data_IF_629957565855
#
_entry.id   IF_629957565855
#
_cell.length_a   1.000
_cell.length_b   1.000
_cell.length_c   1.000
_cell.angle_alpha   90.00
_cell.angle_beta   90.00
_cell.angle_gamma   90.00
#
_symmetry.space_group_name_H-M   'P 1'
#
loop_
_entity.id
_entity.type
_entity.pdbx_description
1 polymer ?
#
# COMPACT_ATOMS: atom_id res chain seq x y z
N UNK A 1 7.79 0.11 -1.45
CA UNK A 1 7.03 -1.18 -0.35
C UNK A 1 6.38 -2.02 -1.93
N UNK A 2 6.40 -3.44 -1.20
CA UNK A 2 5.94 -4.04 -2.11
C UNK A 2 4.24 -4.26 -1.92
N UNK A 3 3.92 -4.15 -3.43
CA UNK A 3 2.66 -3.68 -3.80
C UNK A 3 1.92 -5.28 -3.57
N UNK A 4 1.30 -6.05 -2.38
CA UNK A 4 0.14 -6.92 -2.64
C UNK A 4 -0.94 -6.65 -2.41
N UNK A 5 -1.82 -6.17 -3.49
CA UNK A 5 -3.02 -5.58 -3.57
C UNK A 5 -3.87 -6.29 -4.38
N UNK A 6 -4.94 -6.59 -3.69
CA UNK A 6 -5.97 -7.75 -4.44
C UNK A 6 -6.74 -6.85 -5.33
N UNK A 7 -6.72 -7.48 -6.27
CA UNK A 7 -7.30 -6.95 -7.53
C UNK A 7 -9.03 -6.77 -7.51
N UNK A 8 -9.85 -6.03 -7.94
CA UNK A 8 -11.26 -5.84 -7.16
C UNK A 8 -11.77 -6.84 -8.43
N UNK A 9 -11.01 -7.33 -9.44
CA UNK A 9 -11.39 -8.43 -10.62
C UNK A 9 -11.46 -9.64 -10.20
N UNK A 10 -10.89 -9.87 -8.94
CA UNK A 10 -10.80 -11.37 -8.32
C UNK A 10 -11.77 -11.71 -7.82
N UNK A 11 -12.91 -10.90 -7.14
CA UNK A 11 -13.68 -11.23 -6.33
C UNK A 11 -15.26 -11.78 -7.77
N UNK A 12 -14.76 -11.32 -9.41
CA UNK A 12 -15.62 -11.32 -10.15
C UNK A 12 -15.23 -13.27 -10.98
N UNK A 13 -13.97 -13.46 -10.37
CA UNK A 13 -13.34 -14.00 -11.46
C UNK A 13 -13.84 -15.87 -10.98
N UNK A 14 -14.44 -16.59 -11.40
CA UNK A 14 -14.99 -17.85 -11.09
C UNK A 14 -14.38 -18.85 -10.20
N UNK A 15 -12.61 -19.04 -10.27
CA UNK A 15 -11.86 -19.29 -10.10
C UNK A 15 -11.38 -18.90 -8.48
N UNK A 16 -11.47 -17.34 -8.22
CA UNK A 16 -11.53 -17.31 -7.00
C UNK A 16 -12.96 -17.72 -5.85
N UNK A 17 -13.75 -17.50 -6.54
CA UNK A 17 -15.54 -17.68 -5.72
C UNK A 17 -15.19 -19.33 -5.73
N UNK A 18 -14.80 -20.07 -6.12
CA UNK A 18 -14.66 -21.58 -5.98
C UNK A 18 -13.94 -22.04 -4.51
N UNK A 19 -12.81 -21.42 -4.56
CA UNK A 19 -11.91 -21.46 -3.26
C UNK A 19 -12.74 -22.10 -1.89
N UNK A 20 -12.16 -22.80 -1.68
CA UNK A 20 -12.50 -22.63 0.31
C UNK A 20 -11.95 -21.26 0.92
N UNK A 21 -12.35 -21.07 2.25
CA UNK A 21 -12.05 -20.40 3.43
C UNK A 21 -10.09 -20.84 3.65
N UNK A 22 -9.54 -21.94 3.64
CA UNK A 22 -8.85 -22.09 4.07
C UNK A 22 -7.94 -21.71 2.76
N UNK A 23 -8.24 -22.18 1.71
CA UNK A 23 -7.34 -21.70 0.14
C UNK A 23 -7.21 -20.64 -0.10
N UNK A 24 -7.69 -19.57 0.10
CA UNK A 24 -8.26 -18.00 0.18
C UNK A 24 -7.10 -17.72 1.09
N UNK A 25 -7.04 -18.53 2.15
CA UNK A 25 -6.06 -17.30 3.74
C UNK A 25 -4.71 -17.76 2.82
N UNK A 26 -4.47 -18.90 2.38
CA UNK A 26 -3.15 -19.80 1.86
C UNK A 26 -2.95 -18.77 1.04
N UNK A 27 -3.40 -18.84 0.10
CA UNK A 27 -3.33 -17.87 -0.78
C UNK A 27 -2.90 -16.54 -0.73
N UNK A 28 -3.77 -15.85 -0.03
CA UNK A 28 -3.32 -14.50 -0.02
C UNK A 28 -2.09 -13.81 1.12
N UNK A 29 -1.99 -15.23 2.01
CA UNK A 29 -0.54 -15.33 3.14
C UNK A 29 0.75 -15.50 2.08
N UNK A 30 0.35 -16.50 0.93
CA UNK A 30 1.57 -16.85 0.01
C UNK A 30 1.60 -15.27 -0.97
N UNK A 31 0.90 -14.66 -1.60
CA UNK A 31 1.07 -13.12 -2.36
C UNK A 31 2.00 -12.58 -1.02
N UNK A 32 1.62 -12.35 -0.04
CA UNK A 32 2.03 -11.33 0.53
C UNK A 32 3.86 -11.70 1.06
N UNK A 33 3.78 -13.22 1.13
CA UNK A 33 5.12 -13.45 1.38
C UNK A 33 6.02 -13.29 0.55
N UNK A 34 5.48 -13.30 -0.87
CA UNK A 34 6.30 -13.57 -2.31
C UNK A 34 6.85 -12.46 -2.52
N UNK A 35 5.55 -11.14 -2.11
CA UNK A 35 5.56 -9.71 -2.24
C UNK A 35 6.70 -9.41 -1.33
N UNK A 36 6.76 -9.92 -0.37
CA UNK A 36 7.76 -9.29 0.66
C UNK A 36 8.97 -9.42 0.28
N UNK A 37 9.39 -10.73 -0.56
CA UNK A 37 10.69 -11.22 -0.13
C UNK A 37 11.18 -11.10 -2.02
N UNK A 38 10.02 -10.47 -2.60
CA UNK A 38 9.98 -10.32 -3.82
C UNK A 38 10.95 -11.41 -4.72
N UNK A 39 10.03 -12.41 -4.99
CA UNK A 39 10.29 -13.88 -5.51
C UNK A 39 9.27 -14.05 -6.25
N UNK A 40 8.83 -13.47 -7.03
CA UNK A 40 7.84 -13.36 -8.31
C UNK A 40 7.00 -14.54 -8.12
N UNK A 41 6.59 -14.78 -6.97
CA UNK A 41 5.51 -15.90 -6.76
C UNK A 41 6.08 -17.56 -6.24
N UNK A 42 7.17 -17.11 -6.28
CA UNK A 42 8.43 -18.53 -5.80
C UNK A 42 8.16 -18.95 -4.22
N UNK A 43 7.30 -19.89 -3.65
CA UNK A 43 7.56 -20.36 -2.49
C UNK A 43 8.16 -21.30 -2.06
N UNK A 44 9.57 -21.78 -1.86
CA UNK A 44 9.79 -22.54 -0.68
C UNK A 44 9.11 -23.08 -0.07
N UNK A 45 9.55 -24.98 0.22
CA UNK A 45 8.52 -25.80 0.84
C UNK A 45 8.67 -25.24 2.11
N UNK A 46 9.63 -25.14 2.99
CA UNK A 46 10.28 -24.36 4.11
C UNK A 46 9.27 -23.71 4.67
N UNK A 47 8.47 -22.52 3.99
CA UNK A 47 7.98 -21.41 4.23
C UNK A 47 5.92 -21.90 4.12
N UNK A 48 5.65 -22.77 3.59
CA UNK A 48 4.05 -23.42 3.90
C UNK A 48 3.94 -23.07 5.20
N UNK A 49 4.55 -23.69 6.30
CA UNK A 49 3.74 -23.75 7.79
C UNK A 49 3.73 -22.37 7.94
N UNK A 50 3.99 -21.71 6.99
CA UNK A 50 4.23 -19.93 7.94
C UNK A 50 2.68 -19.30 7.01
N UNK A 51 1.70 -20.42 6.12
CA UNK A 51 1.41 -19.16 4.95
C UNK A 51 0.00 -19.49 6.12
N UNK A 52 -0.46 -20.10 6.62
CA UNK A 52 -1.82 -20.24 7.59
C UNK A 52 -1.16 -20.34 8.71
N UNK A 53 -2.03 -19.99 10.17
CA UNK A 53 -1.86 -20.32 11.69
C UNK A 53 -1.96 -21.66 11.76
N UNK A 54 -2.76 -22.13 11.37
CA UNK A 54 -2.95 -23.46 11.91
C UNK A 54 -2.04 -24.83 11.19
N UNK A 55 -0.80 -23.60 10.27
CA UNK A 55 0.47 -24.60 9.60
C UNK A 55 -0.03 -25.43 8.42
N UNK A 56 0.95 -26.02 8.02
CA UNK A 56 1.11 -26.54 6.56
C UNK A 56 -0.58 -27.10 6.18
N UNK A 57 -1.48 -26.84 5.11
CA UNK A 57 -2.65 -27.07 4.88
C UNK A 57 -2.73 -27.98 3.11
N UNK A 58 -2.62 -29.16 3.45
CA UNK A 58 -2.21 -29.81 1.97
C UNK A 58 -3.32 -29.85 1.22
N UNK A 59 -4.19 -30.34 1.79
CA UNK A 59 -5.92 -30.18 0.80
C UNK A 59 -5.85 -28.75 0.10
N UNK A 60 -5.70 -27.34 1.35
CA UNK A 60 -5.66 -26.27 0.30
C UNK A 60 -4.86 -25.56 -0.69
N UNK A 61 -3.55 -26.38 -0.73
CA UNK A 61 -2.51 -26.72 -1.53
C UNK A 61 -3.33 -27.25 -3.22
N UNK A 62 -3.89 -28.32 -2.99
CA UNK A 62 -4.38 -29.51 -4.12
C UNK A 62 -5.24 -28.45 -4.82
N UNK A 63 -6.20 -28.17 -3.96
CA UNK A 63 -7.32 -27.34 -4.35
C UNK A 63 -6.84 -25.86 -4.85
N UNK A 64 -5.71 -25.12 -5.03
CA UNK A 64 -5.10 -24.14 -5.50
C UNK A 64 -4.44 -24.34 -6.75
N UNK A 65 -3.89 -25.73 -6.85
CA UNK A 65 -3.74 -26.17 -8.05
C UNK A 65 -4.36 -26.92 -8.68
N UNK A 66 -6.08 -27.10 -8.74
CA UNK A 66 -6.65 -27.44 -9.31
C UNK A 66 -7.59 -26.56 -9.54
N UNK A 67 -7.67 -25.53 -9.27
CA UNK A 67 -8.28 -24.20 -9.40
C UNK A 67 -6.91 -23.40 -10.63
N UNK A 68 -5.83 -23.79 -11.20
CA UNK A 68 -4.63 -23.38 -11.69
C UNK A 68 -4.15 -22.58 -11.05
N UNK A 69 -4.52 -21.71 -10.00
CA UNK A 69 -3.60 -20.47 -9.32
C UNK A 69 -1.84 -21.12 -8.90
N UNK A 70 -1.58 -22.37 -9.17
CA UNK A 70 -0.42 -22.87 -8.15
C UNK A 70 -0.04 -24.00 -9.63
N UNK A 71 1.51 -23.91 -9.48
CA UNK A 71 2.53 -25.28 -9.87
C UNK A 71 3.24 -25.61 -9.10
N UNK A 72 2.87 -26.93 -8.70
CA UNK A 72 4.01 -27.86 -8.13
C UNK A 72 5.42 -27.69 -8.71
N UNK A 73 6.53 -27.49 -7.74
CA UNK A 73 7.45 -27.35 -8.15
C UNK A 73 8.50 -28.38 -7.04
N UNK A 74 9.72 -29.23 -7.74
CA UNK A 74 10.44 -29.71 -6.75
C UNK A 74 10.95 -29.27 -5.68
N UNK A 75 11.32 -28.00 -5.24
CA UNK A 75 11.49 -27.32 -4.26
C UNK A 75 10.25 -26.42 -3.47
N UNK A 76 9.05 -26.98 -3.74
CA UNK A 76 8.19 -26.42 -3.36
C UNK A 76 6.50 -25.40 -4.34
N UNK A 77 6.19 -24.40 -4.29
CA UNK A 77 5.00 -23.89 -5.26
C UNK A 77 5.69 -22.67 -5.97
N UNK A 78 5.21 -22.60 -6.96
CA UNK A 78 4.95 -21.33 -7.53
C UNK A 78 3.17 -20.95 -8.08
N UNK A 79 3.32 -19.38 -8.04
CA UNK A 79 2.22 -19.11 -8.42
C UNK A 79 2.34 -18.70 -9.90
N UNK A 80 1.01 -19.24 -10.31
CA UNK A 80 0.98 -19.15 -12.00
C UNK A 80 0.52 -17.87 -12.17
N UNK A 81 0.90 -17.12 -13.42
CA UNK A 81 0.83 -15.99 -13.65
C UNK A 81 0.97 -14.54 -13.10
N UNK A 82 1.85 -14.27 -12.57
CA UNK A 82 2.16 -13.63 -11.49
C UNK A 82 2.19 -12.30 -12.13
N UNK A 83 2.60 -11.64 -13.32
CA UNK A 83 2.19 -10.10 -13.87
C UNK A 83 1.40 -10.27 -14.63
N UNK A 84 0.55 -11.20 -14.89
CA UNK A 84 -1.11 -11.26 -15.83
C UNK A 84 -2.33 -11.66 -15.05
N UNK A 85 -2.61 -12.56 -14.71
CA UNK A 85 -4.37 -12.42 -14.30
C UNK A 85 -4.07 -12.32 -13.03
N UNK A 86 -3.00 -12.40 -11.71
CA UNK A 86 -2.38 -11.84 -10.75
C UNK A 86 -2.38 -9.93 -10.81
N UNK A 87 -1.61 -9.96 -11.46
CA UNK A 87 -1.04 -8.54 -12.08
C UNK A 87 -0.41 -8.12 -11.01
N UNK A 88 0.77 -9.14 -10.36
CA UNK A 88 1.21 -8.35 -9.55
C UNK A 88 3.01 -7.88 -10.34
N UNK A 89 3.39 -6.43 -9.79
CA UNK A 89 4.17 -6.05 -10.09
C UNK A 89 5.63 -7.64 -9.84
N UNK A 90 6.27 -7.35 -10.84
CA UNK A 90 7.39 -8.40 -10.80
C UNK A 90 8.51 -7.68 -10.09
N UNK A 91 9.53 -8.74 -9.45
CA UNK A 91 10.81 -7.88 -8.30
C UNK A 91 11.58 -6.98 -9.15
N UNK A 92 11.62 -7.25 -10.28
CA UNK A 92 12.73 -6.61 -12.09
C UNK A 92 11.97 -4.94 -11.84
N UNK A 93 10.76 -5.22 -12.05
CA UNK A 93 9.90 -3.19 -12.07
C UNK A 93 9.88 -3.13 -10.48
N UNK A 94 9.98 -3.37 -9.15
CA UNK A 94 9.56 -3.13 -8.05
C UNK A 94 11.27 -2.69 -8.10
N UNK A 95 12.03 -3.27 -8.54
CA UNK A 95 13.74 -2.63 -8.32
C UNK A 95 13.89 -1.64 -9.14
N UNK A 96 13.34 -1.35 -10.30
CA UNK A 96 13.30 -0.49 -10.89
C UNK A 96 12.63 1.06 -10.90
N UNK A 97 11.27 1.04 -10.13
CA UNK A 97 11.09 1.93 -9.49
C UNK A 97 11.37 2.23 -8.55
N UNK A 98 12.41 1.55 -7.48
CA UNK A 98 13.20 2.13 -6.55
C UNK A 98 14.45 2.93 -7.19
N UNK A 99 15.06 2.39 -7.88
CA UNK A 99 16.03 3.20 -8.39
C UNK A 99 15.59 4.50 -8.79
N UNK A 100 14.37 4.36 -10.12
CA UNK A 100 13.93 5.66 -10.39
C UNK A 100 13.80 6.71 -9.42
N UNK A 101 13.12 6.29 -7.79
CA UNK A 101 12.64 7.04 -7.64
C UNK A 101 13.60 7.54 -6.33
N UNK A 102 14.78 6.83 -5.93
CA UNK A 102 16.03 7.39 -5.41
C UNK A 102 16.91 8.63 -6.80
N UNK A 103 16.39 8.24 -7.94
CA UNK A 103 17.20 9.25 -8.73
C UNK A 103 16.36 10.04 -9.01
N UNK A 104 14.95 10.42 -8.54
CA UNK A 104 14.35 11.75 -8.46
C UNK A 104 14.52 12.40 -7.42
N UNK A 105 14.45 11.91 -5.79
CA UNK A 105 14.65 12.10 -4.91
C UNK A 105 16.52 12.99 -4.82
N UNK A 106 17.55 12.36 -5.30
CA UNK A 106 18.56 12.91 -5.30
C UNK A 106 18.96 14.43 -6.39
N UNK A 107 17.50 13.92 -7.57
CA UNK A 107 17.79 15.70 -8.64
C UNK A 107 16.86 16.43 -7.77
N UNK A 108 16.00 16.11 -7.01
CA UNK A 108 15.10 16.95 -6.00
C UNK A 108 15.73 17.78 -4.82
N UNK A 109 17.02 17.28 -4.40
CA UNK A 109 17.50 17.45 -3.22
C UNK A 109 18.96 18.34 -3.73
N UNK A 110 19.19 18.53 -5.12
CA UNK A 110 20.37 18.93 -5.84
C UNK A 110 19.64 19.87 -5.96
N UNK A 111 18.65 20.31 -6.97
CA UNK A 111 17.85 21.31 -7.50
C UNK A 111 17.29 22.25 -6.23
N UNK A 112 17.20 21.81 -5.03
CA UNK A 112 16.91 22.41 -3.79
C UNK A 112 18.34 23.32 -3.41
N UNK A 113 19.42 22.56 -3.01
CA UNK A 113 20.49 22.99 -2.67
C UNK A 113 21.39 24.04 -4.18
N UNK A 114 20.83 24.18 -5.02
CA UNK A 114 21.17 24.52 -6.16
C UNK A 114 20.50 26.23 -5.88
N UNK A 115 18.97 26.06 -5.61
CA UNK A 115 18.02 27.36 -5.46
C UNK A 115 18.75 27.80 -4.27
N UNK A 116 19.20 27.22 -3.41
CA UNK A 116 19.68 28.24 -1.93
C UNK A 116 20.55 28.71 -2.00
N UNK A 117 21.94 28.15 -2.69
CA UNK A 117 22.83 28.22 -2.87
C UNK A 117 22.93 30.21 -3.97
N UNK A 118 21.93 29.96 -4.87
CA UNK A 118 21.68 30.72 -5.72
C UNK A 118 20.96 31.64 -4.87
N UNK A 119 19.99 31.52 -3.73
CA UNK A 119 19.50 32.80 -3.41
C UNK A 119 20.09 33.28 -2.18
N UNK A 120 21.41 32.39 -1.09
CA UNK A 120 22.51 32.93 -0.76
C UNK A 120 23.55 33.76 -1.25
N UNK A 121 23.25 34.44 -2.80
CA UNK A 121 24.04 35.22 -3.45
C UNK A 121 25.76 34.15 -3.46
N UNK A 122 25.35 33.27 -3.67
CA UNK A 122 27.03 32.48 -3.94
C UNK A 122 26.79 32.06 -5.37
N UNK A 123 27.80 32.67 -5.75
CA UNK A 123 27.85 32.63 -7.50
C UNK A 123 28.31 31.16 -7.60
N UNK A 124 27.98 30.57 -8.38
CA UNK A 124 28.06 29.27 -9.34
C UNK A 124 29.62 28.34 -8.00
N UNK A 125 29.00 27.23 -7.54
CA UNK A 125 30.01 26.87 -6.57
C UNK A 125 31.29 26.39 -7.57
N UNK A 126 32.55 27.30 -7.18
CA UNK A 126 33.77 26.97 -8.10
C UNK A 126 34.13 25.24 -7.58
N UNK A 127 33.90 23.97 -8.64
CA UNK A 127 34.22 23.12 -7.71
C UNK A 127 35.54 23.14 -7.39
N UNK A 128 36.05 23.08 -6.20
CA UNK A 128 37.74 23.20 -5.64
C UNK A 128 37.36 21.66 -4.99
N UNK A 129 38.33 20.82 -5.87
CA UNK A 129 38.58 19.74 -5.49
C UNK A 129 38.47 19.51 -3.93
N UNK A 130 37.26 18.22 -3.99
CA UNK A 130 37.88 16.88 -3.37
C UNK A 130 38.49 17.04 -1.92
N UNK A 131 37.55 18.05 -0.70
CA UNK A 131 38.14 17.80 0.65
C UNK A 131 37.19 16.86 1.45
N UNK A 132 37.47 15.62 1.13
CA UNK A 132 37.38 14.17 1.74
C UNK A 132 37.53 14.62 3.21
N UNK A 133 36.08 15.28 3.91
CA UNK A 133 36.19 15.54 5.17
C UNK A 133 35.58 14.36 5.93
N UNK A 134 36.55 13.73 6.08
CA UNK A 134 37.02 12.64 7.30
C UNK A 134 37.07 13.08 8.57
N UNK A 135 36.06 14.08 9.13
CA UNK A 135 35.67 14.02 10.85
C UNK A 135 34.56 14.46 11.09
N UNK A 136 33.54 13.31 11.33
CA UNK A 136 33.04 13.58 12.01
C UNK A 136 32.99 12.39 13.33
N UNK A 137 33.32 13.58 13.91
CA UNK A 137 33.90 13.43 15.70
C UNK A 137 32.48 13.08 16.16
N UNK A 138 32.17 12.11 17.00
CA UNK A 138 30.91 11.60 17.90
C UNK A 138 30.59 13.01 18.49
N UNK A 139 29.45 13.81 17.79
CA UNK A 139 28.97 14.86 18.85
C UNK A 139 27.29 14.23 18.98
N UNK A 140 27.57 13.40 19.52
CA UNK A 140 25.80 12.31 20.22
C UNK A 140 25.30 14.06 20.65
N UNK A 141 24.08 14.30 19.90
CA UNK A 141 23.16 15.37 19.68
C UNK A 141 22.59 14.96 21.27
N UNK A 142 22.77 15.71 22.28
CA UNK A 142 22.17 15.79 23.39
C UNK A 142 20.83 16.42 23.11
N UNK A 143 19.99 15.52 23.10
CA UNK A 143 18.38 15.51 22.65
C UNK A 143 17.78 15.35 24.30
N UNK A 144 17.75 17.07 24.32
CA UNK A 144 17.28 17.59 25.50
C UNK A 144 15.81 17.11 25.67
N UNK A 145 15.27 17.25 26.63
CA UNK A 145 13.74 16.60 27.15
C UNK A 145 13.36 17.72 27.21
N UNK A 146 13.15 18.66 26.67
CA UNK A 146 12.53 19.95 26.49
C UNK A 146 10.90 20.19 26.30
N UNK A 147 10.60 19.81 27.22
CA UNK A 147 8.57 20.57 27.09
C UNK A 147 8.22 21.18 26.77
N UNK A 148 8.36 21.77 25.32
CA UNK A 148 7.92 22.94 25.18
C UNK A 148 6.68 23.49 24.82
N UNK A 149 5.68 23.84 25.84
CA UNK A 149 4.55 24.52 25.51
C UNK A 149 4.59 25.96 25.02
N UNK A 150 4.71 26.06 23.28
CA UNK A 150 4.68 26.94 22.18
C UNK A 150 3.22 27.69 22.05
N UNK A 151 2.81 28.46 22.91
CA UNK A 151 1.95 29.11 22.35
C UNK A 151 2.41 30.29 21.64
N UNK A 152 2.60 29.94 20.45
CA UNK A 152 3.07 30.85 18.72
C UNK A 152 1.72 31.27 18.45
N UNK A 153 1.65 32.95 18.69
CA UNK A 153 0.83 33.30 18.17
C UNK A 153 1.62 33.86 16.83
N UNK A 154 1.12 33.31 15.54
CA UNK A 154 1.58 33.97 14.59
C UNK A 154 0.71 34.64 14.13
N UNK A 155 1.35 36.36 13.83
CA UNK A 155 1.09 36.80 13.11
C UNK A 155 0.43 36.78 11.35
N UNK A 156 0.50 36.12 10.83
CA UNK A 156 0.45 35.92 9.34
C UNK A 156 -0.31 37.20 8.65
N UNK A 157 0.94 37.87 8.71
CA UNK A 157 0.52 39.11 7.04
C UNK A 157 0.44 37.72 5.83
N UNK A 158 -1.06 37.52 5.69
CA UNK A 158 -0.56 36.87 4.34
C UNK A 158 -0.78 37.72 3.25
N UNK A 159 0.66 37.83 2.71
CA UNK A 159 0.76 38.20 1.35
C UNK A 159 0.07 36.83 0.96
N UNK A 160 -0.87 36.87 -0.24
CA UNK A 160 -1.04 35.52 -0.55
C UNK A 160 -0.56 35.74 -1.92
N UNK A 161 0.40 35.28 -1.61
CA UNK A 161 0.89 34.30 -2.65
C UNK A 161 0.54 33.50 -3.73
N UNK A 162 -0.34 34.01 -4.41
CA UNK A 162 -1.23 33.55 -5.61
C UNK A 162 -0.08 32.13 -5.82
N UNK A 163 -0.35 31.11 -5.28
CA UNK A 163 1.06 30.02 -5.90
C UNK A 163 -0.10 29.23 -7.28
N UNK A 164 -0.08 29.77 -8.08
CA UNK A 164 -0.58 29.32 -9.39
C UNK A 164 -0.32 27.19 -8.73
N UNK A 165 -1.06 27.08 -8.87
CA UNK A 165 -1.22 25.18 -8.54
C UNK A 165 -1.25 24.86 -10.15
N UNK A 166 -0.04 24.75 -10.87
CA UNK A 166 0.27 24.06 -11.87
C UNK A 166 -0.49 22.61 -11.80
N UNK A 167 -1.13 22.55 -12.66
CA UNK A 167 -2.03 21.09 -12.87
C UNK A 167 -1.03 20.18 -13.79
N UNK A 168 -0.15 19.82 -12.85
CA UNK A 168 0.74 18.47 -13.66
C UNK A 168 0.19 16.99 -13.30
N UNK A 169 -0.29 16.91 -14.49
CA UNK A 169 -0.51 15.69 -15.65
C UNK A 169 0.31 14.72 -14.57
N UNK A 170 -0.22 13.32 -13.54
CA UNK A 170 0.98 12.93 -13.15
C UNK A 170 1.35 11.55 -14.08
N UNK A 171 0.51 11.38 -15.25
CA UNK A 171 0.84 10.41 -16.74
C UNK A 171 1.88 10.85 -17.23
N UNK A 172 1.69 11.89 -17.88
CA UNK A 172 2.36 12.75 -18.99
C UNK A 172 3.76 13.07 -17.99
N UNK A 173 3.46 14.28 -17.00
CA UNK A 173 4.45 15.37 -17.00
C UNK A 173 4.52 16.41 -17.27
N UNK A 174 3.52 16.65 -18.16
CA UNK A 174 3.11 18.25 -18.87
C UNK A 174 2.31 19.11 -18.19
N UNK A 175 2.97 20.22 -17.67
CA UNK A 175 2.64 21.43 -17.10
C UNK A 175 1.50 21.89 -18.34
N UNK A 176 0.10 21.99 -18.21
CA UNK A 176 -0.91 22.77 -18.67
C UNK A 176 -1.11 23.61 -18.13
N UNK A 177 -1.04 24.74 -18.87
CA UNK A 177 -1.32 26.34 -18.71
C UNK A 177 -2.43 26.67 -18.37
N UNK A 178 -3.43 25.91 -19.09
CA UNK A 178 -4.56 26.18 -19.24
C UNK A 178 -5.93 25.29 -17.69
N UNK A 179 -6.30 26.33 -17.13
CA UNK A 179 -7.05 25.67 -15.80
C UNK A 179 -8.25 25.16 -16.39
N UNK A 180 -8.46 23.88 -16.15
CA UNK A 180 -9.23 22.62 -16.79
C UNK A 180 -10.74 23.41 -16.05
N UNK A 181 -12.01 23.37 -17.35
CA UNK A 181 -13.01 23.92 -16.98
C UNK A 181 -13.24 23.49 -15.71
N UNK A 182 -13.46 23.76 -14.49
CA UNK A 182 -14.19 23.26 -13.29
C UNK A 182 -15.78 22.81 -13.91
N UNK A 183 -15.78 22.13 -14.44
CA UNK A 183 -16.95 21.07 -14.71
C UNK A 183 -17.55 20.51 -12.96
N UNK A 184 -18.60 21.92 -12.13
CA UNK A 184 -19.36 21.26 -11.79
C UNK A 184 -20.35 20.04 -11.84
N UNK A 185 -19.91 18.86 -11.40
CA UNK A 185 -20.87 17.72 -11.38
C UNK A 185 -22.10 18.17 -10.69
N UNK A 186 -23.38 18.22 -11.84
CA UNK A 186 -24.60 18.76 -11.22
C UNK A 186 -24.64 17.60 -9.70
N UNK A 187 -24.79 18.18 -8.87
CA UNK A 187 -25.27 17.64 -7.76
C UNK A 187 -26.23 16.70 -7.35
N UNK A 188 -26.74 15.81 -8.16
CA UNK A 188 -27.66 15.21 -7.78
C UNK A 188 -28.38 14.96 -6.47
N UNK A 189 -28.97 15.79 -5.65
CA UNK A 189 -29.08 15.56 -4.57
C UNK A 189 -29.87 14.09 -4.42
N UNK A 190 -29.12 13.38 -3.36
CA UNK A 190 -29.43 12.19 -3.24
C UNK A 190 -30.71 12.28 -1.96
N UNK A 191 -31.86 11.61 -2.84
CA UNK A 191 -32.91 11.49 -2.11
C UNK A 191 -32.57 11.20 -0.56
N UNK A 192 -33.18 11.38 0.41
CA UNK A 192 -32.78 11.09 1.67
C UNK A 192 -34.43 10.58 1.64
N UNK A 193 -34.02 9.19 1.45
CA UNK A 193 -34.98 8.25 2.40
C UNK A 193 -35.28 8.32 3.69
N UNK A 194 -36.77 8.97 3.79
CA UNK A 194 -37.48 8.90 4.53
C UNK A 194 -37.44 7.56 5.76
N UNK A 195 -36.50 8.10 6.98
CA UNK A 195 -36.93 7.25 8.21
C UNK A 195 -38.04 7.31 8.54
N UNK A 196 -38.99 6.52 8.18
CA UNK A 196 -40.54 6.18 8.32
C UNK A 196 -41.23 5.53 7.61
N UNK A 197 -40.54 3.93 7.76
CA UNK A 197 -41.32 2.73 7.69
C UNK A 197 -41.06 1.74 8.29
N UNK A 198 -41.45 1.54 10.05
CA UNK A 198 -41.43 0.40 10.40
C UNK A 198 -43.39 0.18 10.55
N UNK A 199 -43.24 -0.36 9.29
CA UNK A 199 -44.17 -1.62 8.93
C UNK A 199 -44.33 -3.38 8.55
N UNK A 200 -43.78 -3.66 9.86
CA UNK A 200 -44.07 -5.58 9.97
C UNK A 200 -44.18 -6.06 11.02
N UNK A 201 -44.89 -6.74 11.75
CA UNK A 201 -44.70 -6.85 13.32
C UNK A 201 -43.52 -8.17 13.37
N UNK A 202 -42.52 -8.29 14.18
CA UNK A 202 -42.49 -10.03 14.77
C UNK A 202 -42.75 -9.44 15.91
N UNK A 203 -43.83 -10.11 16.99
CA UNK A 203 -44.16 -10.95 18.18
C UNK A 203 -42.73 -11.18 18.68
N UNK A 204 -42.08 -10.22 20.06
CA UNK A 204 -41.70 -10.68 21.28
C UNK A 204 -42.14 -11.87 21.39
N UNK A 205 -41.28 -13.11 21.94
CA UNK A 205 -41.81 -13.77 22.32
C UNK A 205 -41.75 -15.21 22.12
N UNK A 206 -40.74 -16.22 21.87
CA UNK A 206 -39.89 -17.19 22.02
C UNK A 206 -38.46 -17.15 22.24
N UNK A 207 -38.26 -17.54 23.68
CA UNK A 207 -36.97 -18.12 24.11
C UNK A 207 -36.44 -19.17 23.19
N UNK A 208 -35.67 -19.96 22.70
CA UNK A 208 -35.18 -20.66 22.37
C UNK A 208 -34.81 -21.81 23.10
N UNK A 209 -35.48 -22.70 23.86
CA UNK A 209 -35.54 -23.31 24.90
C UNK A 209 -34.39 -24.43 24.99
N UNK A 210 -33.61 -24.91 23.40
CA UNK A 210 -32.53 -25.74 23.17
C UNK A 210 -31.27 -25.86 23.45
N UNK A 211 -30.37 -24.80 24.09
CA UNK A 211 -29.34 -24.61 24.32
C UNK A 211 -28.71 -25.33 25.46
N UNK A 212 -29.57 -26.59 26.05
CA UNK A 212 -29.12 -26.87 27.00
C UNK A 212 -29.35 -28.83 27.18
N UNK A 213 -28.42 -29.18 26.82
CA UNK A 213 -27.73 -30.47 26.59
C UNK A 213 -26.78 -30.67 25.58
N UNK A 214 -24.91 -30.76 25.99
CA UNK A 214 -24.25 -31.64 26.69
C UNK A 214 -23.39 -30.81 27.28
N UNK A 215 -22.95 -31.29 28.52
CA UNK A 215 -21.24 -31.32 29.25
C UNK A 215 -21.27 -32.06 30.08
N UNK A 216 -21.25 -33.73 30.10
CA UNK A 216 -21.16 -34.85 31.13
C UNK A 216 -19.96 -35.68 30.15
N UNK A 217 -19.25 -36.15 30.90
CA UNK A 217 -18.10 -37.09 30.24
C UNK A 217 -17.18 -36.76 29.22
N UNK A 218 -15.91 -36.43 29.68
CA UNK A 218 -14.52 -37.56 30.08
C UNK A 218 -13.51 -36.55 30.44
#
# INVERSE_FOLDING_TARGET
>A
MADARIKGEWLNAMRFDALSDESWRVFTGALMWSAENGTDGVIPKRYLRMLHPDGEQPAAFNEMEVAGLWAATNDGYHLDDWDGALGQSTASQVATYKANGLKRARDYRERERSKLAKALGMSEPTFTENVTRDVTRDVRPHVGKGKGEGKGKGSGDKEVLETKELNINTVTGEVEDEPMPVTSWPVVAIPVSDPGYCSHGMTVGKRCSSCARERKAS
#
